data_IF_250178039587
#
_entry.id   IF_250178039587
#
_cell.length_a   1.000
_cell.length_b   1.000
_cell.length_c   1.000
_cell.angle_alpha   90.00
_cell.angle_beta   90.00
_cell.angle_gamma   90.00
#
_symmetry.space_group_name_H-M   'P 1'
#
loop_
_entity.id
_entity.type
_entity.pdbx_description
1 polymer ?
#
# COMPACT_ATOMS: atom_id res chain seq x y z
N UNK A 1 -8.01 -13.40 -25.13
CA UNK A 1 -7.95 -13.65 -23.21
C UNK A 1 -5.90 -12.75 -23.35
N UNK A 2 -6.18 -11.76 -22.46
CA UNK A 2 -4.62 -11.18 -22.11
C UNK A 2 -3.60 -12.77 -22.17
N UNK A 3 -2.78 -12.15 -22.86
CA UNK A 3 -1.37 -13.36 -23.12
C UNK A 3 -1.92 -14.59 -23.51
N UNK A 4 -2.65 -14.33 -25.16
CA UNK A 4 -2.79 -15.55 -26.16
C UNK A 4 -1.78 -15.98 -26.46
N UNK A 5 -1.67 -17.39 -26.70
CA UNK A 5 -0.70 -17.92 -27.28
C UNK A 5 0.23 -17.03 -28.68
N UNK A 6 -0.15 -16.05 -29.26
CA UNK A 6 0.54 -15.18 -30.07
C UNK A 6 1.69 -14.20 -29.57
N UNK A 7 0.85 -14.02 -28.20
CA UNK A 7 1.48 -13.21 -27.12
C UNK A 7 2.35 -13.46 -25.92
N UNK A 8 3.03 -14.02 -25.82
CA UNK A 8 3.09 -14.74 -24.89
C UNK A 8 3.68 -13.43 -23.23
N UNK A 9 4.23 -12.48 -23.61
CA UNK A 9 4.97 -11.39 -23.29
C UNK A 9 4.10 -10.01 -23.37
N UNK A 10 2.94 -9.81 -23.93
CA UNK A 10 2.52 -8.87 -23.87
C UNK A 10 2.26 -8.09 -22.41
N UNK A 11 2.63 -6.94 -22.61
CA UNK A 11 2.43 -5.92 -21.05
C UNK A 11 1.26 -5.47 -21.45
N UNK A 12 0.55 -5.29 -20.02
CA UNK A 12 -1.11 -4.77 -19.75
C UNK A 12 -1.34 -3.41 -20.62
N UNK A 13 -0.48 -2.90 -20.72
CA UNK A 13 -0.57 -1.69 -21.52
C UNK A 13 -0.62 -1.92 -23.00
N UNK A 14 -0.05 -3.21 -23.68
CA UNK A 14 -0.33 -3.38 -24.75
C UNK A 14 -1.32 -3.80 -25.30
N UNK A 15 -1.85 -4.80 -24.14
CA UNK A 15 -3.25 -5.95 -24.45
C UNK A 15 -4.23 -4.63 -24.46
N UNK A 16 -3.95 -3.30 -23.56
CA UNK A 16 -5.19 -2.42 -23.40
C UNK A 16 -5.26 -2.22 -25.36
N UNK A 17 -4.19 -1.46 -26.16
CA UNK A 17 -3.79 -0.97 -27.11
C UNK A 17 -4.52 -1.88 -28.19
N UNK A 18 -4.00 -3.26 -28.18
CA UNK A 18 -4.66 -4.31 -29.00
C UNK A 18 -6.32 -4.68 -28.91
N UNK A 19 -6.70 -4.57 -27.59
CA UNK A 19 -8.20 -5.10 -27.29
C UNK A 19 -8.80 -3.97 -27.43
N UNK A 20 -8.73 -2.90 -27.53
CA UNK A 20 -9.66 -1.35 -27.91
C UNK A 20 -9.91 -0.97 -29.49
N UNK A 21 -8.29 -1.53 -30.29
CA UNK A 21 -8.59 -1.51 -31.34
C UNK A 21 -9.37 -2.15 -32.17
N UNK A 22 -9.39 -3.58 -31.54
CA UNK A 22 -10.27 -4.79 -31.88
C UNK A 22 -11.84 -4.20 -31.80
N UNK A 23 -12.24 -4.08 -30.52
CA UNK A 23 -13.43 -3.48 -30.42
C UNK A 23 -13.79 -2.61 -31.08
N UNK A 24 -13.59 -1.10 -31.03
CA UNK A 24 -13.36 -0.23 -32.00
C UNK A 24 -13.55 -0.71 -33.57
N UNK A 25 -13.00 -2.23 -34.10
CA UNK A 25 -13.54 -2.50 -35.18
C UNK A 25 -14.58 -3.38 -35.77
N UNK A 26 -15.21 -3.66 -34.49
CA UNK A 26 -16.04 -4.81 -34.41
C UNK A 26 -17.62 -4.73 -34.56
N UNK A 27 -17.47 -3.38 -33.00
CA UNK A 27 -19.04 -2.47 -33.31
C UNK A 27 -19.19 -1.68 -32.52
N UNK A 28 -20.05 -0.16 -32.65
CA UNK A 28 -20.13 0.70 -31.91
C UNK A 28 -20.53 0.41 -30.22
N UNK A 29 -19.52 0.71 -29.50
CA UNK A 29 -19.84 -0.11 -28.21
C UNK A 29 -19.15 1.57 -27.39
N UNK A 30 -20.37 1.51 -26.51
CA UNK A 30 -20.08 3.23 -25.05
C UNK A 30 -18.74 2.92 -24.65
N UNK A 31 -18.28 3.68 -23.82
CA UNK A 31 -16.99 3.98 -23.43
C UNK A 31 -16.85 2.55 -22.50
N UNK A 32 -18.20 2.67 -21.21
CA UNK A 32 -17.87 1.81 -20.08
C UNK A 32 -18.15 0.48 -20.55
N UNK A 33 -19.12 -0.28 -21.65
CA UNK A 33 -19.12 -1.42 -22.53
C UNK A 33 -17.42 -1.83 -23.28
N UNK A 34 -16.71 -0.77 -23.28
CA UNK A 34 -15.38 -1.23 -23.98
C UNK A 34 -14.47 -1.60 -23.12
N UNK A 35 -14.42 -0.54 -21.68
CA UNK A 35 -14.10 -1.21 -20.52
C UNK A 35 -14.33 -2.22 -20.06
N UNK A 36 -15.79 -2.92 -19.71
CA UNK A 36 -16.30 -4.46 -19.38
C UNK A 36 -15.50 -5.12 -20.07
N UNK A 37 -15.37 -4.96 -21.74
CA UNK A 37 -15.30 -5.87 -22.87
C UNK A 37 -13.72 -6.30 -22.36
N UNK A 38 -12.62 -5.19 -22.13
CA UNK A 38 -11.40 -5.19 -22.29
C UNK A 38 -11.73 -5.83 -20.49
N UNK A 39 -11.76 -5.26 -19.64
CA UNK A 39 -11.46 -6.17 -17.98
C UNK A 39 -12.14 -7.72 -18.27
N UNK A 40 -13.15 -7.92 -18.92
CA UNK A 40 -13.30 -9.59 -18.82
C UNK A 40 -12.80 -10.18 -19.74
N UNK A 41 -11.76 -9.87 -20.72
CA UNK A 41 -10.90 -10.35 -21.19
C UNK A 41 -9.39 -10.30 -20.71
N UNK A 42 -9.23 -9.94 -19.37
CA UNK A 42 -8.39 -9.49 -18.52
C UNK A 42 -8.38 -10.86 -17.27
N UNK A 43 -6.49 -10.93 -16.30
CA UNK A 43 -6.61 -12.14 -15.37
C UNK A 43 -7.83 -11.70 -14.55
N UNK A 44 -8.33 -12.17 -13.48
CA UNK A 44 -8.91 -12.23 -12.33
C UNK A 44 -8.60 -10.81 -11.64
N UNK A 45 -7.09 -11.05 -11.12
CA UNK A 45 -6.48 -11.06 -10.05
C UNK A 45 -6.61 -8.87 -10.96
N UNK A 46 -6.75 -8.55 -12.09
CA UNK A 46 -6.40 -6.99 -12.01
C UNK A 46 -8.13 -6.31 -11.32
N UNK A 47 -8.72 -7.36 -11.13
CA UNK A 47 -10.10 -6.26 -10.72
C UNK A 47 -10.00 -6.08 -9.37
N UNK A 48 -8.90 -6.72 -8.15
CA UNK A 48 -8.32 -6.29 -7.16
C UNK A 48 -6.95 -5.16 -7.28
N UNK A 49 -7.05 -4.82 -8.37
CA UNK A 49 -6.07 -3.65 -8.62
C UNK A 49 -6.59 -2.46 -9.16
N UNK A 50 -7.93 -3.09 -10.02
CA UNK A 50 -8.11 -1.70 -10.98
C UNK A 50 -9.92 -1.69 -10.87
N UNK A 51 -10.73 -0.33 -10.05
CA UNK A 51 -12.51 -0.80 -9.59
C UNK A 51 -12.64 0.00 -10.98
N UNK A 52 -13.41 -1.15 -11.79
CA UNK A 52 -13.64 -0.20 -13.06
C UNK A 52 -15.34 0.48 -12.43
N UNK A 53 -15.85 0.44 -11.36
CA UNK A 53 -17.14 0.93 -11.27
C UNK A 53 -16.49 2.68 -11.05
N UNK A 54 -15.13 3.25 -10.69
CA UNK A 54 -15.06 4.83 -10.91
C UNK A 54 -14.56 5.02 -12.52
N UNK A 55 -14.45 4.06 -13.68
CA UNK A 55 -14.12 4.93 -14.59
C UNK A 55 -14.93 5.03 -15.44
N UNK A 56 -14.91 6.12 -16.08
CA UNK A 56 -16.18 6.41 -16.76
C UNK A 56 -15.41 6.47 -18.51
N UNK A 57 -14.34 7.14 -18.90
CA UNK A 57 -13.24 6.89 -19.93
C UNK A 57 -12.25 5.63 -20.15
N UNK A 58 -12.31 5.25 -21.10
CA UNK A 58 -11.05 4.71 -21.79
C UNK A 58 -10.01 4.79 -21.11
N UNK A 59 -9.36 6.07 -21.31
CA UNK A 59 -8.40 6.68 -21.31
C UNK A 59 -7.93 6.66 -19.62
N UNK A 60 -9.26 6.45 -19.18
CA UNK A 60 -8.77 6.18 -17.48
C UNK A 60 -8.53 5.14 -17.01
N UNK A 61 -9.37 4.19 -18.12
CA UNK A 61 -8.44 2.90 -17.63
C UNK A 61 -7.25 2.51 -18.35
N UNK A 62 -6.77 3.37 -19.33
CA UNK A 62 -5.42 3.37 -19.43
C UNK A 62 -4.12 3.53 -18.76
N UNK A 63 -4.30 5.00 -18.15
CA UNK A 63 -4.47 5.80 -17.07
C UNK A 63 -3.89 4.60 -15.77
N UNK A 64 -4.82 4.23 -15.09
CA UNK A 64 -4.85 3.09 -14.64
C UNK A 64 -3.89 1.67 -14.57
N UNK A 65 -4.25 1.13 -16.13
CA UNK A 65 -3.28 0.00 -16.33
C UNK A 65 -1.67 0.43 -16.96
N UNK A 66 -1.23 1.84 -16.59
CA UNK A 66 0.15 2.41 -16.75
C UNK A 66 0.44 2.64 -15.67
N UNK A 67 0.00 2.72 -14.84
CA UNK A 67 0.10 3.69 -13.50
C UNK A 67 0.32 1.96 -12.62
N UNK A 68 -0.12 1.12 -12.59
CA UNK A 68 -0.18 -0.19 -12.15
C UNK A 68 0.14 -1.44 -12.72
N UNK A 69 1.12 -0.87 -14.45
CA UNK A 69 1.31 -1.64 -15.23
C UNK A 69 2.31 -3.31 -14.50
N UNK A 70 3.47 -2.19 -13.55
CA UNK A 70 4.32 -3.97 -12.91
C UNK A 70 3.17 -4.46 -12.06
N UNK A 71 2.46 -3.96 -11.19
CA UNK A 71 1.63 -4.85 -10.09
C UNK A 71 0.89 -5.90 -11.02
N UNK A 72 0.04 -5.48 -12.58
CA UNK A 72 -0.68 -6.02 -13.11
C UNK A 72 0.34 -7.02 -14.11
N UNK A 73 1.21 -7.32 -14.28
CA UNK A 73 2.13 -7.94 -15.00
C UNK A 73 2.32 -9.34 -14.01
N UNK A 74 3.07 -8.95 -12.85
CA UNK A 74 2.94 -9.85 -12.04
C UNK A 74 2.14 -10.59 -10.71
N UNK A 75 1.20 -9.58 -10.25
CA UNK A 75 -0.13 -10.13 -9.91
C UNK A 75 0.24 -9.97 -8.26
N UNK A 76 -0.76 -10.41 -7.26
CA UNK A 76 -0.40 -10.11 -5.87
C UNK A 76 0.27 -11.12 -5.27
N UNK A 77 1.48 -10.41 -5.03
CA UNK A 77 2.93 -11.03 -3.88
C UNK A 77 3.86 -11.12 -4.77
N UNK A 78 3.61 -10.21 -6.11
CA UNK A 78 5.55 -10.05 -6.56
C UNK A 78 5.65 -8.37 -6.36
N UNK A 79 6.54 -8.53 -5.02
CA UNK A 79 7.02 -7.32 -4.93
C UNK A 79 8.12 -6.80 -5.28
N UNK A 80 7.52 -5.10 -6.29
CA UNK A 80 8.10 -4.39 -6.38
C UNK A 80 7.05 -3.40 -6.33
N UNK A 81 7.15 -2.35 -4.95
CA UNK A 81 6.26 -1.16 -4.20
C UNK A 81 5.09 -0.83 -4.67
N UNK A 82 4.09 -0.30 -3.72
CA UNK A 82 3.09 0.26 -4.13
C UNK A 82 1.51 0.06 -3.56
N UNK A 83 1.22 -1.37 -3.12
CA UNK A 83 -0.34 -1.75 -2.83
C UNK A 83 -0.27 -0.91 -1.18
N UNK A 84 -0.40 -0.53 -0.90
CA UNK A 84 -0.53 0.16 0.62
C UNK A 84 -1.35 -1.34 1.19
N UNK A 85 -0.76 -2.00 1.85
CA UNK A 85 -0.78 -2.40 2.94
C UNK A 85 -2.33 -1.50 4.05
N UNK A 86 -3.05 -1.63 4.31
CA UNK A 86 -3.65 -1.45 5.35
C UNK A 86 -3.56 -1.83 6.48
N UNK A 87 -2.15 -1.47 7.27
CA UNK A 87 -1.70 -1.65 7.94
C UNK A 87 -2.55 -1.08 9.05
N UNK A 88 -3.22 -2.23 9.81
CA UNK A 88 -3.55 -1.54 11.33
C UNK A 88 -2.59 -0.73 11.88
N UNK A 89 -4.18 0.28 11.80
CA UNK A 89 -2.89 1.56 12.47
C UNK A 89 -2.51 1.08 13.80
N UNK A 90 -1.62 0.76 14.40
CA UNK A 90 -1.29 0.67 15.85
C UNK A 90 -1.21 2.10 16.00
N UNK A 91 -1.82 2.66 16.90
CA UNK A 91 -1.58 4.18 17.34
C UNK A 91 -0.41 4.69 17.82
N UNK A 92 0.38 5.52 17.12
CA UNK A 92 1.80 5.46 17.79
C UNK A 92 1.46 6.23 18.40
N UNK A 93 1.75 5.57 20.33
CA UNK A 93 2.30 5.90 21.35
C UNK A 93 2.93 6.70 21.21
N UNK A 94 2.44 8.29 21.76
CA UNK A 94 2.96 9.39 21.87
C UNK A 94 4.72 9.21 22.09
N UNK A 95 5.73 9.70 21.01
CA UNK A 95 7.27 9.18 20.77
C UNK A 95 8.17 7.96 20.79
N UNK A 96 7.23 7.14 20.14
CA UNK A 96 7.89 6.30 19.37
C UNK A 96 8.60 6.92 17.94
N UNK A 97 9.67 6.63 17.37
CA UNK A 97 10.62 7.32 16.45
C UNK A 97 11.59 6.50 16.31
N UNK A 98 12.10 5.99 15.20
CA UNK A 98 13.32 4.88 14.87
C UNK A 98 14.55 5.90 14.94
N UNK A 99 14.77 6.95 15.04
CA UNK A 99 15.98 8.08 15.18
C UNK A 99 16.18 8.38 17.02
N UNK A 100 15.48 7.73 17.71
CA UNK A 100 16.01 7.99 19.06
C UNK A 100 17.21 7.75 19.32
N UNK A 101 17.93 8.70 19.19
CA UNK A 101 19.43 8.24 19.88
C UNK A 101 19.53 7.74 21.20
N UNK A 102 21.08 7.16 21.75
CA UNK A 102 20.70 7.24 22.55
C UNK A 102 20.34 7.59 24.25
N UNK A 103 20.37 7.07 25.06
CA UNK A 103 19.43 8.40 26.36
C UNK A 103 20.97 9.20 26.58
N UNK A 104 20.81 9.86 27.00
CA UNK A 104 22.20 11.05 27.13
C UNK A 104 22.85 10.75 28.35
N UNK A 105 21.51 10.49 29.74
CA UNK A 105 22.06 10.20 30.41
C UNK A 105 21.83 9.15 31.15
N UNK A 106 22.10 8.11 32.69
CA UNK A 106 22.78 7.46 33.28
C UNK A 106 20.91 6.51 33.64
N UNK A 107 20.66 5.33 32.84
CA UNK A 107 19.37 4.97 33.12
C UNK A 107 19.26 5.20 34.72
N UNK A 108 17.60 5.44 35.23
CA UNK A 108 17.66 6.08 36.54
C UNK A 108 16.22 5.29 36.77
N UNK A 109 16.38 3.40 37.30
CA UNK A 109 15.28 2.95 37.86
C UNK A 109 14.75 3.62 39.29
N UNK A 110 15.47 4.45 39.92
CA UNK A 110 14.98 4.65 41.39
C UNK A 110 13.81 5.96 41.49
N UNK A 111 13.95 6.58 40.06
CA UNK A 111 12.65 7.34 40.24
C UNK A 111 11.13 6.59 39.32
N UNK A 112 9.76 6.22 39.95
CA UNK A 112 9.15 5.84 40.10
C UNK A 112 7.75 6.87 39.34
N UNK A 113 6.98 5.91 38.10
CA UNK A 113 5.70 6.72 37.83
C UNK A 113 4.68 6.96 39.32
N UNK A 114 4.38 7.73 38.80
CA UNK A 114 2.92 8.32 39.94
C UNK A 114 2.14 7.90 40.07
N UNK A 115 1.93 7.03 38.81
CA UNK A 115 0.68 5.67 38.08
C UNK A 115 1.16 4.76 37.87
N UNK A 116 0.57 4.58 36.55
CA UNK A 116 1.16 3.35 35.93
C UNK A 116 2.19 3.50 34.71
N UNK A 117 3.51 2.93 35.03
CA UNK A 117 4.65 2.67 34.49
C UNK A 117 4.53 2.39 33.07
N UNK A 118 5.65 3.11 31.75
CA UNK A 118 6.10 2.47 30.57
C UNK A 118 5.99 1.14 30.30
N UNK A 119 6.76 0.48 31.11
CA UNK A 119 6.42 -0.96 31.45
C UNK A 119 5.16 -1.91 31.66
N UNK A 120 4.77 -0.79 32.50
CA UNK A 120 3.01 -1.69 32.66
C UNK A 120 2.19 -1.25 31.53
N UNK A 121 2.80 -0.39 30.97
CA UNK A 121 1.55 0.21 29.62
C UNK A 121 2.30 -0.91 27.88
N UNK A 122 3.66 -1.38 28.45
CA UNK A 122 3.81 -1.55 27.02
C UNK A 122 4.35 -0.52 26.17
N UNK A 123 4.19 0.61 26.58
CA UNK A 123 5.27 1.59 26.12
C UNK A 123 6.62 1.78 26.05
N UNK A 124 7.33 2.70 25.57
CA UNK A 124 8.82 3.31 25.10
C UNK A 124 9.23 3.41 26.48
N UNK A 125 10.76 2.95 26.50
CA UNK A 125 10.92 3.39 28.04
C UNK A 125 11.47 5.28 28.04
N UNK A 126 11.80 5.42 28.76
CA UNK A 126 12.09 7.31 29.13
C UNK A 126 13.10 7.64 27.74
N UNK A 127 13.13 8.76 27.24
CA UNK A 127 14.23 9.30 26.06
C UNK A 127 15.25 9.93 27.23
N UNK A 128 15.15 10.44 27.90
CA UNK A 128 16.57 10.86 28.85
C UNK A 128 17.23 9.60 29.16
N UNK A 129 17.03 8.98 30.41
CA UNK A 129 17.46 7.98 30.70
C UNK A 129 17.50 6.48 30.18
N UNK A 130 16.15 5.84 29.45
CA UNK A 130 15.79 4.69 29.05
C UNK A 130 15.23 3.99 30.35
N UNK A 131 15.14 4.42 31.07
CA UNK A 131 14.35 3.96 32.27
C UNK A 131 12.78 3.09 32.14
N UNK A 132 12.12 2.35 31.98
CA UNK A 132 10.75 1.95 31.56
C UNK A 132 9.80 2.09 33.22
N UNK A 133 10.33 2.27 33.85
CA UNK A 133 10.06 2.93 35.77
C UNK A 133 9.65 4.32 35.66
N UNK A 134 9.46 5.08 34.67
CA UNK A 134 8.85 6.63 35.17
C UNK A 134 8.74 7.18 33.16
N UNK A 135 7.65 7.88 33.37
CA UNK A 135 7.50 8.42 32.00
C UNK A 135 8.39 9.84 32.12
N UNK A 136 8.93 10.03 30.47
CA UNK A 136 10.06 11.10 30.44
C UNK A 136 10.00 12.87 31.40
N UNK A 137 8.59 13.12 31.44
CA UNK A 137 7.93 14.25 32.57
C UNK A 137 8.17 14.13 34.04
N UNK A 138 8.48 12.79 34.63
CA UNK A 138 8.99 12.52 36.09
C UNK A 138 10.47 12.00 35.65
N UNK A 139 11.08 12.08 34.98
CA UNK A 139 13.07 11.87 34.88
C UNK A 139 13.17 13.12 35.54
N UNK A 140 14.41 12.60 36.28
CA UNK A 140 15.35 13.53 37.31
C UNK A 140 15.91 14.66 36.58
N UNK A 141 16.19 13.93 34.88
CA UNK A 141 17.35 14.98 33.94
C UNK A 141 16.19 15.36 33.30
#
# INVERSE_FOLDING_TARGET
MYRDLSAPREKPSEYYIRKLKLLHTAESYTETELILAIMEGAPKYWHLVIDTSTLLHTVDLQDKIIYHEDALMYGPGSSSDGFERLEKSHAHLVGFHKDLGKPLFPRDDKTLAKGKSPEEKGARPCQHCGSSKHWDNECRY
#
